data_IF_172476725995
#
_entry.id   IF_172476725995
#
_cell.length_a   1.000
_cell.length_b   1.000
_cell.length_c   1.000
_cell.angle_alpha   90.00
_cell.angle_beta   90.00
_cell.angle_gamma   90.00
#
_symmetry.space_group_name_H-M   'P 1'
#
loop_
_entity.id
_entity.type
_entity.pdbx_description
1 polymer ?
#
# COMPACT_ATOMS: atom_id res chain seq x y z
N UNK A 1 20.40 9.41 19.52
CA UNK A 1 20.29 8.01 21.29
C UNK A 1 19.02 8.31 20.94
N UNK A 2 18.41 6.70 20.95
CA UNK A 2 17.03 6.41 20.68
C UNK A 2 16.50 5.99 21.93
N UNK A 3 15.63 7.18 22.71
CA UNK A 3 14.91 7.10 23.51
C UNK A 3 13.41 6.78 23.60
N UNK A 4 12.81 6.19 24.42
CA UNK A 4 11.31 5.26 24.50
C UNK A 4 10.80 5.82 25.99
N UNK A 5 9.59 6.48 25.90
CA UNK A 5 9.13 7.35 27.07
C UNK A 5 7.89 5.83 27.15
N UNK A 6 7.71 5.58 28.42
CA UNK A 6 6.76 4.69 29.01
C UNK A 6 5.86 5.06 30.04
N UNK A 7 4.51 5.29 29.78
CA UNK A 7 3.45 5.69 30.67
C UNK A 7 2.80 4.75 30.94
N UNK A 8 2.87 4.54 32.66
CA UNK A 8 2.10 3.86 32.63
C UNK A 8 0.40 4.58 33.43
N UNK A 9 -0.21 4.11 32.67
CA UNK A 9 -1.85 4.20 33.07
C UNK A 9 -2.93 3.51 33.90
N UNK A 10 -1.91 2.60 34.33
CA UNK A 10 -2.79 1.62 35.29
C UNK A 10 -2.84 2.58 36.50
N UNK A 11 -4.34 2.61 37.20
CA UNK A 11 -4.25 3.16 38.79
C UNK A 11 -3.60 2.07 39.57
N UNK A 12 -3.33 1.16 39.88
CA UNK A 12 -3.18 0.24 41.49
C UNK A 12 -1.79 -0.63 40.52
N UNK A 13 -1.27 -0.71 39.67
CA UNK A 13 -0.36 -1.65 38.89
C UNK A 13 0.97 -1.30 38.23
N UNK A 14 2.19 -1.33 38.73
CA UNK A 14 3.60 -1.33 38.43
C UNK A 14 3.43 -2.32 37.03
N UNK A 15 4.18 -1.51 36.31
CA UNK A 15 4.49 -2.24 34.91
C UNK A 15 5.33 -3.78 34.67
N UNK A 16 6.43 -3.86 36.06
CA UNK A 16 6.93 -4.26 36.55
C UNK A 16 6.22 -6.24 36.46
N UNK A 17 5.00 -5.97 36.66
CA UNK A 17 4.01 -7.04 36.74
C UNK A 17 4.41 -7.57 34.73
N UNK A 18 4.34 -6.99 33.74
CA UNK A 18 4.44 -7.27 32.74
C UNK A 18 5.92 -7.86 32.16
N UNK A 19 5.73 -8.75 31.53
CA UNK A 19 7.26 -9.15 30.43
C UNK A 19 7.28 -7.97 29.39
N UNK A 20 8.50 -7.32 29.37
CA UNK A 20 8.60 -6.21 28.54
C UNK A 20 9.65 -6.43 27.56
N UNK A 21 9.73 -6.35 26.05
CA UNK A 21 10.52 -6.37 25.09
C UNK A 21 10.63 -5.64 24.11
N UNK A 22 12.26 -5.42 23.77
CA UNK A 22 12.62 -4.32 22.79
C UNK A 22 13.01 -5.36 21.66
N UNK A 23 12.27 -5.29 20.08
CA UNK A 23 12.21 -5.86 18.85
C UNK A 23 12.47 -5.22 18.01
N UNK A 24 13.67 -5.69 17.16
CA UNK A 24 14.09 -5.03 16.00
C UNK A 24 13.34 -5.55 14.80
N UNK A 25 12.34 -4.96 13.94
CA UNK A 25 12.25 -5.73 12.19
C UNK A 25 13.38 -4.98 11.24
N UNK A 26 13.36 -5.70 11.06
CA UNK A 26 13.98 -5.79 8.76
C UNK A 26 13.04 -5.91 8.21
N UNK A 27 12.79 -4.99 7.36
CA UNK A 27 11.50 -4.75 6.21
C UNK A 27 10.22 -5.19 6.67
N UNK A 28 10.18 -5.74 7.57
CA UNK A 28 8.43 -6.26 8.65
C UNK A 28 8.96 -7.15 9.42
N UNK A 29 10.02 -7.98 9.16
CA UNK A 29 10.74 -9.10 9.94
C UNK A 29 11.08 -8.94 11.14
N UNK A 30 10.83 -10.22 12.43
CA UNK A 30 12.06 -9.62 13.29
C UNK A 30 13.24 -10.63 12.76
N UNK A 31 14.16 -9.56 13.27
CA UNK A 31 15.69 -9.97 12.78
C UNK A 31 16.53 -9.91 14.42
N UNK A 32 15.98 -9.17 15.54
CA UNK A 32 16.29 -9.13 16.61
C UNK A 32 15.40 -8.94 17.83
N UNK A 33 15.74 -9.34 19.02
CA UNK A 33 14.87 -9.49 20.28
C UNK A 33 15.42 -9.47 21.57
N UNK A 34 14.98 -8.29 22.38
CA UNK A 34 15.93 -8.83 23.96
C UNK A 34 15.08 -7.98 25.34
N UNK A 35 15.27 -8.80 25.75
CA UNK A 35 14.03 -8.75 27.23
C UNK A 35 14.85 -7.45 28.00
N UNK A 36 13.69 -6.55 28.40
CA UNK A 36 13.71 -5.06 28.81
C UNK A 36 13.38 -4.94 30.63
N UNK A 37 14.25 -4.38 31.54
CA UNK A 37 13.60 -4.12 32.84
C UNK A 37 13.00 -3.18 32.59
N UNK A 38 11.92 -3.31 32.26
CA UNK A 38 10.63 -1.82 32.90
C UNK A 38 10.12 -1.76 34.24
N UNK A 39 10.08 -0.59 35.17
CA UNK A 39 9.42 -0.47 36.12
C UNK A 39 9.03 0.74 36.02
N UNK A 40 7.70 0.95 36.33
CA UNK A 40 6.74 2.50 36.49
C UNK A 40 6.08 2.37 36.94
N UNK A 41 6.12 2.86 38.50
CA UNK A 41 5.14 3.23 39.24
C UNK A 41 3.17 2.89 38.83
N UNK A 42 2.11 3.57 39.02
CA UNK A 42 0.83 3.55 38.57
C UNK A 42 0.64 5.21 38.40
N UNK A 43 0.19 5.25 37.22
CA UNK A 43 0.06 7.05 36.79
C UNK A 43 1.39 8.01 36.39
N UNK A 44 2.61 7.14 36.42
CA UNK A 44 3.75 7.51 36.59
C UNK A 44 4.14 7.43 35.05
N UNK A 45 5.42 8.35 34.72
CA UNK A 45 6.03 7.76 33.15
C UNK A 45 7.49 7.78 33.50
N UNK A 46 8.65 6.82 33.03
CA UNK A 46 9.91 6.95 32.83
C UNK A 46 10.46 6.99 31.43
N UNK A 47 11.50 7.72 30.98
CA UNK A 47 12.22 7.29 29.94
C UNK A 47 13.43 6.14 30.00
N UNK A 48 13.38 5.09 28.82
CA UNK A 48 14.50 4.41 28.71
C UNK A 48 15.74 4.42 27.46
N UNK A 49 16.49 4.47 27.36
CA UNK A 49 17.25 4.09 26.62
C UNK A 49 17.09 2.72 25.65
N UNK A 50 17.14 2.53 24.17
CA UNK A 50 17.47 1.23 23.29
C UNK A 50 18.57 0.67 23.74
N UNK A 51 18.14 -0.86 23.57
CA UNK A 51 19.37 -1.25 24.21
C UNK A 51 20.42 -1.13 22.83
N UNK A 52 21.64 -0.84 23.30
CA UNK A 52 22.90 -0.67 21.96
C UNK A 52 23.19 -2.10 21.00
N UNK A 53 22.64 -3.14 21.87
CA UNK A 53 22.92 -4.25 20.93
C UNK A 53 21.95 -4.32 19.43
N UNK A 54 20.79 -3.54 19.90
CA UNK A 54 19.68 -3.35 18.82
C UNK A 54 20.16 -2.71 18.00
N UNK A 55 20.83 -1.37 18.43
CA UNK A 55 21.20 -0.49 17.55
C UNK A 55 22.17 -1.32 16.77
N UNK A 56 23.17 -1.63 17.53
CA UNK A 56 24.41 -2.65 16.42
C UNK A 56 23.89 -3.53 15.66
N UNK A 57 22.32 -3.95 15.40
CA UNK A 57 22.28 -4.47 14.37
C UNK A 57 21.55 -4.17 13.65
N UNK A 58 21.01 -2.79 13.39
CA UNK A 58 21.07 -2.12 12.28
C UNK A 58 22.12 -2.05 11.03
N UNK A 59 23.08 -2.64 10.53
CA UNK A 59 23.90 -2.65 9.89
C UNK A 59 23.74 -2.78 7.97
N UNK A 60 22.71 -2.91 8.02
CA UNK A 60 22.50 -2.80 6.41
C UNK A 60 21.53 -1.37 6.38
N UNK A 61 21.91 -0.56 5.35
CA UNK A 61 21.09 0.67 4.75
C UNK A 61 20.41 0.34 3.75
N UNK A 62 20.05 -0.45 3.49
CA UNK A 62 19.13 -0.89 2.15
C UNK A 62 17.68 -1.23 2.81
N UNK A 63 18.21 -1.75 3.98
CA UNK A 63 16.71 -2.12 5.02
C UNK A 63 16.15 -0.99 5.59
N UNK A 64 14.63 -1.18 5.85
CA UNK A 64 13.70 -0.41 6.45
C UNK A 64 14.27 -1.52 7.76
N UNK A 65 13.75 -0.55 8.75
CA UNK A 65 14.02 -0.78 10.28
C UNK A 65 12.70 -0.23 11.11
N UNK A 66 12.05 -1.15 12.48
CA UNK A 66 11.01 -1.08 12.95
C UNK A 66 11.41 -1.35 14.27
N UNK A 67 11.70 -0.41 15.40
CA UNK A 67 12.24 -0.66 16.81
C UNK A 67 10.96 -0.88 17.50
N UNK A 68 9.96 -1.91 18.05
CA UNK A 68 8.89 -2.05 18.81
C UNK A 68 9.44 -2.14 20.44
N UNK A 69 8.51 -1.36 21.40
CA UNK A 69 8.48 -1.73 22.37
C UNK A 69 7.56 -2.88 22.43
N UNK A 70 7.22 -3.73 23.41
CA UNK A 70 6.47 -4.34 23.20
C UNK A 70 5.63 -4.80 25.09
N UNK A 71 4.70 -5.12 25.78
CA UNK A 71 4.69 -5.47 26.92
C UNK A 71 3.38 -6.93 26.88
N UNK A 72 4.06 -8.03 27.62
CA UNK A 72 3.27 -8.87 27.62
C UNK A 72 2.96 -9.50 28.43
N UNK A 73 2.20 -10.23 29.05
CA UNK A 73 0.97 -10.59 29.97
C UNK A 73 2.77 -11.64 30.12
N UNK A 74 3.29 -11.87 31.82
CA UNK A 74 3.93 -13.11 32.26
C UNK A 74 3.12 -14.39 32.64
N UNK A 75 2.15 -14.09 33.64
CA UNK A 75 1.31 -15.32 33.74
C UNK A 75 0.01 -15.43 32.91
N UNK A 76 -0.62 -16.61 33.08
CA UNK A 76 -2.41 -16.98 32.36
C UNK A 76 -3.20 -15.92 33.70
N UNK A 77 -4.15 -15.30 32.47
CA UNK A 77 -5.33 -14.56 33.89
C UNK A 77 -6.48 -14.97 33.24
N UNK A 78 -7.68 -14.66 33.95
CA UNK A 78 -8.80 -15.18 33.45
C UNK A 78 -9.50 -15.12 32.26
N UNK A 79 -8.65 -14.10 31.67
CA UNK A 79 -9.24 -13.45 30.35
C UNK A 79 -8.13 -13.75 28.89
N UNK A 80 -7.09 -14.02 29.32
CA UNK A 80 -5.64 -14.85 28.18
C UNK A 80 -4.83 -15.34 28.86
N UNK A 81 -4.01 -15.46 28.06
CA UNK A 81 -2.67 -16.57 28.36
C UNK A 81 -1.57 -15.34 28.29
N UNK A 82 -0.35 -16.03 29.53
CA UNK A 82 0.82 -15.60 29.84
C UNK A 82 1.64 -15.35 27.82
N UNK A 83 2.27 -14.06 27.67
CA UNK A 83 2.51 -13.69 26.02
C UNK A 83 1.87 -13.24 25.58
N UNK A 84 0.51 -12.90 25.86
CA UNK A 84 -1.01 -11.95 25.12
C UNK A 84 -0.18 -10.84 25.22
N UNK A 85 -0.10 -9.88 24.22
CA UNK A 85 0.63 -8.19 24.07
C UNK A 85 -0.71 -7.38 24.70
N UNK A 86 -0.78 -6.87 25.42
CA UNK A 86 -1.28 -5.43 26.06
C UNK A 86 -0.56 -4.32 25.59
N UNK A 87 0.16 -4.17 24.86
CA UNK A 87 0.45 -3.18 24.99
C UNK A 87 1.98 -3.14 23.68
N UNK A 88 2.05 -2.19 23.01
CA UNK A 88 3.71 -1.57 22.07
C UNK A 88 3.21 -0.09 21.72
N UNK A 89 4.73 0.51 21.50
CA UNK A 89 5.00 1.33 20.86
C UNK A 89 5.66 0.70 19.80
N UNK A 90 6.20 1.70 18.62
CA UNK A 90 6.72 1.48 17.24
C UNK A 90 7.21 2.44 16.62
N UNK A 91 8.66 2.49 15.90
CA UNK A 91 9.28 3.33 15.71
C UNK A 91 9.90 2.98 14.80
N UNK A 92 9.19 4.01 13.55
CA UNK A 92 10.06 3.27 11.93
C UNK A 92 11.36 4.53 11.67
N UNK A 93 12.37 3.74 11.21
CA UNK A 93 13.40 4.30 10.67
C UNK A 93 13.56 3.64 9.13
N UNK A 94 13.31 4.68 8.49
CA UNK A 94 13.00 4.89 6.88
C UNK A 94 14.02 4.40 6.49
N UNK A 95 14.81 3.82 5.29
CA UNK A 95 15.66 3.57 4.76
C UNK A 95 15.42 4.91 3.70
N UNK A 96 16.98 5.59 3.16
CA UNK A 96 16.69 6.39 2.21
C UNK A 96 15.81 5.78 0.70
N UNK A 97 15.32 6.92 -0.25
CA UNK A 97 14.45 6.91 -1.16
C UNK A 97 15.29 6.51 -2.13
N UNK A 98 15.62 5.52 -2.93
CA UNK A 98 16.62 5.52 -4.32
C UNK A 98 15.56 5.31 -5.44
N UNK A 99 15.58 6.24 -6.70
CA UNK A 99 15.43 5.24 -8.16
C UNK A 99 15.24 4.11 -8.09
N UNK A 100 14.17 3.71 -8.93
CA UNK A 100 14.59 2.11 -9.15
C UNK A 100 15.16 2.16 -10.67
N UNK A 101 16.31 1.24 -11.21
CA UNK A 101 17.16 1.26 -12.24
C UNK A 101 17.28 -0.33 -12.16
N UNK A 102 17.25 -0.73 -13.64
CA UNK A 102 17.85 -2.03 -14.05
C UNK A 102 18.31 -1.79 -15.64
N UNK A 103 19.49 -2.62 -15.45
CA UNK A 103 20.43 -3.11 -16.27
C UNK A 103 19.81 -3.82 -17.55
N UNK A 104 18.59 -4.78 -17.49
CA UNK A 104 18.57 -4.91 -18.76
C UNK A 104 17.53 -4.61 -19.79
N UNK A 105 18.21 -5.30 -20.93
CA UNK A 105 17.50 -4.48 -22.27
C UNK A 105 16.00 -4.45 -22.14
N UNK A 106 15.43 -3.43 -22.68
CA UNK A 106 13.90 -3.43 -22.99
C UNK A 106 13.56 -2.80 -24.62
N UNK A 107 12.87 -3.63 -24.99
CA UNK A 107 12.53 -2.92 -27.01
C UNK A 107 10.97 -2.65 -26.60
N UNK A 108 10.86 -1.57 -26.85
CA UNK A 108 9.80 -1.04 -28.18
C UNK A 108 9.71 -1.61 -29.24
N UNK A 109 7.99 -1.92 -29.56
CA UNK A 109 7.69 -1.87 -30.96
C UNK A 109 6.49 -1.02 -31.03
N UNK A 110 6.23 -0.14 -31.85
CA UNK A 110 5.18 0.73 -31.90
C UNK A 110 4.25 0.52 -33.07
N UNK A 111 3.25 -0.10 -32.97
CA UNK A 111 2.36 -0.24 -33.98
C UNK A 111 1.27 0.57 -34.59
N UNK A 112 0.42 0.41 -35.14
CA UNK A 112 -1.35 1.22 -35.48
C UNK A 112 -1.90 1.06 -34.70
N UNK A 113 -2.28 0.12 -33.76
CA UNK A 113 -3.38 -0.05 -32.84
C UNK A 113 -2.82 -0.09 -31.43
N UNK A 114 -1.51 -0.53 -31.05
CA UNK A 114 -0.81 -1.41 -29.93
C UNK A 114 0.58 -0.60 -29.82
N UNK A 115 1.36 -0.50 -28.53
CA UNK A 115 2.50 -0.01 -28.53
C UNK A 115 2.74 -1.55 -27.57
N UNK A 116 4.08 -2.39 -28.20
CA UNK A 116 4.70 -3.12 -27.09
C UNK A 116 5.48 -2.78 -26.80
N UNK A 117 5.99 -3.07 -25.58
CA UNK A 117 7.24 -3.18 -24.59
C UNK A 117 7.63 -4.67 -24.12
N UNK A 118 8.74 -5.35 -24.65
CA UNK A 118 9.19 -6.16 -23.82
C UNK A 118 10.77 -6.60 -23.36
N UNK A 119 10.44 -7.26 -22.80
CA UNK A 119 12.36 -7.93 -21.69
C UNK A 119 12.36 -9.54 -22.67
N UNK A 120 12.79 -9.95 -21.63
CA UNK A 120 13.42 -11.80 -21.72
C UNK A 120 12.35 -12.47 -21.23
N UNK A 121 11.85 -11.96 -20.23
CA UNK A 121 10.83 -12.87 -19.55
C UNK A 121 9.22 -11.68 -19.27
N UNK A 122 9.09 -11.07 -19.81
CA UNK A 122 7.63 -9.89 -19.79
C UNK A 122 7.39 -9.39 -21.42
N UNK A 123 5.77 -9.38 -21.07
CA UNK A 123 5.77 -8.75 -22.57
C UNK A 123 4.24 -7.27 -21.55
N UNK A 124 4.49 -6.05 -21.92
CA UNK A 124 3.34 -5.27 -21.84
C UNK A 124 3.08 -4.96 -23.03
N UNK A 125 1.55 -4.83 -23.38
CA UNK A 125 0.97 -4.21 -24.22
C UNK A 125 -0.36 -3.29 -23.62
N UNK A 126 0.44 -2.12 -24.72
CA UNK A 126 -0.95 -0.91 -24.70
C UNK A 126 -1.53 -0.97 -25.44
N UNK A 127 -2.60 -0.37 -25.42
CA UNK A 127 -3.21 0.05 -26.36
C UNK A 127 -3.50 1.74 -26.81
N UNK A 128 -3.31 2.02 -28.10
CA UNK A 128 -3.43 3.37 -28.78
C UNK A 128 -5.05 4.38 -28.85
N UNK A 129 -5.72 2.94 -28.71
CA UNK A 129 -6.93 3.50 -29.00
C UNK A 129 -8.02 2.96 -27.53
N UNK A 130 -7.62 2.18 -26.68
CA UNK A 130 -8.36 1.71 -25.62
C UNK A 130 -7.50 2.64 -24.14
N UNK A 131 -7.94 2.33 -23.27
CA UNK A 131 -7.63 3.11 -21.80
C UNK A 131 -6.23 2.61 -21.29
N UNK A 132 -5.61 1.84 -22.06
CA UNK A 132 -4.38 1.99 -21.02
C UNK A 132 -3.66 0.43 -21.66
N UNK A 133 -2.80 -0.17 -20.40
CA UNK A 133 -2.17 -1.43 -20.41
C UNK A 133 -3.15 -2.46 -20.65
N UNK A 134 -3.17 -3.45 -21.39
CA UNK A 134 -4.53 -4.54 -22.11
C UNK A 134 -3.92 -5.59 -21.82
N UNK A 135 -2.62 -5.78 -21.50
CA UNK A 135 -2.14 -7.31 -21.22
C UNK A 135 -0.57 -6.77 -20.54
N UNK A 136 -0.38 -8.00 -19.77
CA UNK A 136 1.00 -7.62 -18.97
C UNK A 136 1.07 -9.30 -18.70
N UNK A 137 1.91 -10.04 -19.66
CA UNK A 137 2.96 -11.60 -19.86
C UNK A 137 3.96 -11.43 -18.53
N UNK A 138 4.05 -12.33 -17.76
CA UNK A 138 5.53 -12.32 -16.85
C UNK A 138 5.65 -14.31 -17.15
N UNK A 139 6.55 -14.64 -17.15
CA UNK A 139 6.93 -16.22 -17.38
C UNK A 139 5.87 -16.51 -18.27
N UNK A 140 5.01 -16.37 -19.07
CA UNK A 140 4.36 -17.10 -20.07
C UNK A 140 3.01 -16.98 -19.43
N UNK A 141 2.56 -15.96 -18.17
CA UNK A 141 1.24 -16.16 -17.57
C UNK A 141 0.59 -14.70 -17.96
N UNK A 142 -0.64 -14.66 -18.51
CA UNK A 142 -1.49 -13.39 -18.49
C UNK A 142 -1.66 -13.25 -17.20
N UNK A 143 -1.34 -11.34 -16.23
CA UNK A 143 -1.38 -11.08 -15.25
C UNK A 143 -2.57 -10.18 -15.68
N UNK A 144 -3.20 -9.83 -16.33
CA UNK A 144 -4.59 -8.68 -16.71
C UNK A 144 -5.30 -9.15 -17.56
N UNK A 145 -5.89 -10.30 -17.24
CA UNK A 145 -7.25 -10.87 -18.42
C UNK A 145 -8.16 -10.41 -17.95
N UNK A 146 -8.93 -9.68 -19.43
CA UNK A 146 -9.65 -8.88 -19.58
C UNK A 146 -9.93 -7.67 -18.77
N UNK A 147 -9.23 -7.13 -18.36
CA UNK A 147 -9.03 -5.90 -17.86
C UNK A 147 -8.05 -5.15 -17.84
N UNK A 148 -8.36 -3.90 -17.87
CA UNK A 148 -6.91 -2.19 -17.48
C UNK A 148 -7.21 -1.91 -16.20
N UNK A 149 -6.06 -1.79 -15.92
CA UNK A 149 -5.73 -0.82 -14.69
C UNK A 149 -6.23 0.66 -15.02
N UNK A 150 -6.79 1.50 -14.21
CA UNK A 150 -7.94 2.67 -14.63
C UNK A 150 -7.52 3.73 -13.14
N UNK A 151 -7.64 4.78 -13.60
CA UNK A 151 -7.42 5.87 -12.48
C UNK A 151 -9.11 5.40 -11.70
N UNK A 152 -8.52 5.92 -10.23
CA UNK A 152 -9.92 5.64 -9.45
C UNK A 152 -9.75 6.79 -8.47
N UNK A 153 -10.82 7.43 -7.90
CA UNK A 153 -11.06 8.35 -7.25
C UNK A 153 -12.50 8.33 -6.49
N UNK A 154 -12.97 7.32 -6.09
CA UNK A 154 -13.81 6.82 -5.30
C UNK A 154 -13.59 5.44 -4.76
N UNK A 155 -14.09 5.67 -3.39
CA UNK A 155 -14.33 3.89 -2.32
C UNK A 155 -15.71 4.00 -2.28
N UNK A 156 -16.00 2.63 -1.71
CA UNK A 156 -17.43 2.42 -0.87
C UNK A 156 -16.77 3.74 0.25
N UNK A 157 -18.60 4.37 0.98
CA UNK A 157 -18.57 4.75 1.53
C UNK A 157 -18.12 3.98 3.47
N UNK A 158 -17.08 4.74 4.26
CA UNK A 158 -17.36 4.03 5.65
C UNK A 158 -18.98 4.45 6.41
N UNK A 159 -19.01 4.52 7.60
CA UNK A 159 -19.65 5.52 8.71
C UNK A 159 -19.67 6.94 8.27
N UNK A 160 -18.43 6.94 8.78
CA UNK A 160 -17.95 8.48 8.96
C UNK A 160 -18.12 9.36 7.74
N UNK A 161 -17.92 8.41 6.29
CA UNK A 161 -18.61 8.96 5.02
C UNK A 161 -19.98 9.53 4.89
N UNK A 162 -20.65 8.32 5.56
CA UNK A 162 -22.20 8.60 5.15
C UNK A 162 -22.46 9.60 6.28
N UNK A 163 -21.95 9.72 7.85
CA UNK A 163 -22.16 10.64 8.48
C UNK A 163 -22.23 12.15 7.52
N UNK A 164 -20.95 12.24 7.45
CA UNK A 164 -20.21 13.63 6.67
C UNK A 164 -20.86 13.79 5.41
N UNK A 165 -21.83 12.94 4.78
CA UNK A 165 -22.76 13.17 3.04
C UNK A 165 -21.88 13.40 2.20
N UNK A 166 -20.53 12.58 2.46
CA UNK A 166 -19.89 12.33 1.61
C UNK A 166 -20.55 11.91 -0.19
N UNK A 167 -21.33 10.99 -0.05
CA UNK A 167 -21.50 10.20 -1.28
C UNK A 167 -22.84 11.68 -1.79
N UNK A 168 -23.11 12.58 -1.48
CA UNK A 168 -23.81 13.22 -1.80
C UNK A 168 -22.83 14.65 -2.25
N UNK A 169 -22.10 14.84 -1.32
CA UNK A 169 -20.89 16.13 -1.59
C UNK A 169 -20.58 15.69 -2.94
N UNK A 170 -19.33 14.81 -3.01
CA UNK A 170 -18.44 14.40 -4.03
C UNK A 170 -19.00 13.54 -4.32
N UNK A 171 -20.22 13.04 -5.49
CA UNK A 171 -20.49 12.22 -6.06
C UNK A 171 -20.09 12.20 -7.51
N UNK A 172 -19.77 13.36 -8.28
CA UNK A 172 -19.10 13.44 -9.06
C UNK A 172 -17.86 12.81 -9.57
N UNK A 173 -16.86 12.59 -8.44
CA UNK A 173 -15.95 11.74 -8.41
C UNK A 173 -15.95 10.44 -8.80
N UNK A 174 -17.15 9.85 -7.96
CA UNK A 174 -17.43 8.43 -8.52
C UNK A 174 -18.00 8.45 -10.31
N UNK A 175 -18.63 9.31 -10.36
CA UNK A 175 -19.05 9.20 -11.94
C UNK A 175 -17.98 9.14 -12.84
N UNK A 176 -16.62 10.45 -12.64
CA UNK A 176 -15.55 10.36 -12.80
C UNK A 176 -14.65 9.28 -13.27
N UNK A 177 -14.50 8.50 -11.73
CA UNK A 177 -14.02 6.97 -12.23
C UNK A 177 -14.47 5.87 -12.53
N UNK A 178 -16.03 6.12 -13.37
CA UNK A 178 -16.85 5.04 -13.67
C UNK A 178 -16.50 5.25 -15.48
N UNK A 179 -16.25 6.66 -15.39
CA UNK A 179 -16.18 7.27 -17.03
C UNK A 179 -15.12 7.98 -17.41
N UNK A 180 -13.82 7.36 -16.25
CA UNK A 180 -12.61 8.08 -17.31
C UNK A 180 -12.37 7.52 -18.52
N UNK A 181 -11.63 8.76 -19.65
CA UNK A 181 -11.86 8.26 -20.91
C UNK A 181 -10.35 9.18 -21.07
N UNK A 182 -9.52 8.26 -22.40
CA UNK A 182 -8.46 8.87 -23.05
C UNK A 182 -8.93 9.93 -24.15
N UNK A 183 -10.39 10.08 -24.35
CA UNK A 183 -10.83 10.67 -25.65
C UNK A 183 -11.81 11.94 -24.98
N UNK A 184 -11.23 12.80 -25.21
CA UNK A 184 -11.99 14.71 -25.73
C UNK A 184 -13.29 14.19 -26.81
N UNK A 185 -14.07 15.24 -26.32
CA UNK A 185 -15.00 15.28 -26.49
C UNK A 185 -14.94 15.43 -28.42
N UNK A 186 -13.71 15.29 -29.08
CA UNK A 186 -13.79 15.28 -30.23
C UNK A 186 -12.87 14.47 -31.18
N UNK A 187 -14.44 14.66 -32.13
CA UNK A 187 -14.76 13.22 -33.11
C UNK A 187 -12.86 12.92 -34.05
N UNK A 188 -11.99 13.74 -33.95
CA UNK A 188 -10.84 13.34 -34.41
C UNK A 188 -9.66 13.87 -33.59
N UNK A 189 -9.57 14.10 -31.88
CA UNK A 189 -8.30 14.17 -31.48
C UNK A 189 -7.82 13.11 -31.39
N UNK A 190 -6.16 13.17 -31.52
CA UNK A 190 -5.12 12.13 -31.38
C UNK A 190 -5.21 11.58 -29.62
N UNK A 191 -6.01 10.47 -29.34
CA UNK A 191 -5.36 9.94 -27.93
C UNK A 191 -4.88 8.85 -28.11
N UNK A 192 -3.72 8.90 -28.84
CA UNK A 192 -2.63 7.96 -28.49
C UNK A 192 -1.54 8.68 -27.62
N UNK A 193 -1.06 7.63 -26.65
CA UNK A 193 -0.67 7.92 -25.53
C UNK A 193 1.06 8.65 -26.27
N UNK A 194 1.38 9.74 -25.12
CA UNK A 194 2.76 10.07 -25.12
C UNK A 194 4.14 8.86 -25.10
N UNK A 195 4.84 8.38 -25.64
CA UNK A 195 5.82 7.50 -25.42
C UNK A 195 7.18 7.74 -25.78
N UNK A 196 8.19 7.73 -25.04
CA UNK A 196 9.49 8.14 -24.46
C UNK A 196 10.25 7.14 -24.13
N UNK A 197 11.54 6.94 -25.23
CA UNK A 197 12.44 5.87 -24.81
C UNK A 197 13.57 6.38 -24.03
N UNK A 198 14.03 6.09 -23.02
CA UNK A 198 15.06 6.37 -21.95
C UNK A 198 16.14 4.97 -22.17
N UNK A 199 17.41 5.13 -21.84
CA UNK A 199 18.42 4.48 -21.82
C UNK A 199 17.89 2.90 -21.36
N UNK A 200 17.30 2.96 -20.20
CA UNK A 200 16.80 1.85 -19.63
C UNK A 200 15.44 1.49 -19.41
N UNK A 201 14.50 2.32 -19.92
CA UNK A 201 13.17 2.18 -19.73
C UNK A 201 12.56 2.65 -20.55
N UNK A 202 10.87 2.33 -21.16
CA UNK A 202 10.02 3.18 -21.77
C UNK A 202 9.14 3.74 -20.85
N UNK A 203 8.66 4.98 -20.95
CA UNK A 203 7.68 5.33 -20.51
C UNK A 203 6.70 5.78 -21.34
N UNK A 204 5.59 5.68 -21.55
CA UNK A 204 4.05 5.24 -21.72
C UNK A 204 3.15 6.20 -21.41
N UNK A 205 2.72 7.74 -21.33
CA UNK A 205 2.11 8.20 -20.48
C UNK A 205 0.40 8.49 -21.56
N UNK A 206 -0.70 8.15 -20.77
CA UNK A 206 -2.18 8.62 -20.90
C UNK A 206 -2.47 9.26 -20.23
N UNK A 207 -3.20 10.51 -21.10
CA UNK A 207 -4.01 11.64 -20.47
C UNK A 207 -5.86 10.63 -20.46
N UNK A 208 -6.12 10.96 -19.19
CA UNK A 208 -7.78 10.89 -19.18
C UNK A 208 -8.25 11.57 -18.48
N UNK A 209 -9.36 12.14 -19.17
CA UNK A 209 -10.41 13.22 -19.33
C UNK A 209 -11.67 12.13 -17.95
N UNK A 210 -11.80 13.39 -17.33
CA UNK A 210 -12.68 12.83 -16.24
C UNK A 210 -13.84 13.98 -16.49
N UNK A 211 -15.17 13.25 -16.55
CA UNK A 211 -16.54 14.23 -16.79
C UNK A 211 -16.86 14.61 -15.53
N UNK A 212 -16.15 15.59 -14.88
CA UNK A 212 -16.51 16.43 -14.05
C UNK A 212 -16.91 18.30 -14.16
N UNK A 213 -17.49 18.99 -13.16
CA UNK A 213 -17.88 19.88 -13.96
C UNK A 213 -17.07 21.06 -12.96
N UNK A 214 -16.31 21.91 -13.05
CA UNK A 214 -15.42 22.27 -14.52
C UNK A 214 -15.07 20.60 -14.64
N UNK A 215 -14.41 20.56 -16.33
CA UNK A 215 -13.98 19.10 -16.64
C UNK A 215 -12.82 19.28 -16.34
N UNK A 216 -12.23 18.20 -15.51
CA UNK A 216 -10.90 17.92 -15.09
C UNK A 216 -9.71 16.29 -16.08
N UNK A 217 -8.39 16.67 -15.78
CA UNK A 217 -7.91 15.41 -16.40
C UNK A 217 -6.90 15.11 -15.37
N UNK A 218 -6.17 13.81 -15.51
CA UNK A 218 -5.43 13.39 -14.94
C UNK A 218 -4.41 12.50 -16.10
N UNK A 219 -3.14 12.12 -15.32
CA UNK A 219 -1.93 11.36 -16.52
C UNK A 219 -1.70 10.66 -15.96
N UNK A 220 -1.68 9.39 -16.37
CA UNK A 220 -1.16 7.79 -15.69
C UNK A 220 0.29 8.04 -16.89
N UNK A 221 1.51 7.43 -16.25
CA UNK A 221 2.59 7.32 -16.65
C UNK A 221 3.25 5.81 -16.35
N UNK A 222 3.13 4.72 -17.39
CA UNK A 222 3.68 3.83 -16.93
C UNK A 222 5.34 3.79 -17.26
N UNK A 223 6.28 3.56 -16.70
CA UNK A 223 7.92 3.20 -16.69
C UNK A 223 7.73 1.74 -16.77
N UNK A 224 8.57 1.27 -17.87
CA UNK A 224 8.70 -0.47 -18.24
C UNK A 224 10.23 -0.47 -18.36
N UNK A 225 10.68 -1.34 -17.44
CA UNK A 225 12.10 -1.62 -17.47
C UNK A 225 11.89 -3.22 -17.73
N UNK A 226 13.12 -3.16 -18.54
CA UNK A 226 14.25 -4.53 -18.90
C UNK A 226 13.65 -6.12 -18.32
N UNK A 227 13.44 -5.85 -16.68
CA UNK A 227 13.23 -6.98 -15.95
C UNK A 227 11.95 -7.24 -15.71
N UNK A 228 10.58 -6.31 -15.92
CA UNK A 228 9.31 -6.14 -16.39
C UNK A 228 8.62 -5.56 -14.89
N UNK A 229 9.31 -4.92 -14.22
CA UNK A 229 8.83 -3.66 -13.26
C UNK A 229 8.43 -2.72 -14.16
N UNK A 230 6.99 -2.30 -13.34
CA UNK A 230 6.49 -1.30 -14.18
C UNK A 230 5.76 -0.36 -13.02
N UNK A 231 6.91 0.80 -13.21
CA UNK A 231 6.77 2.10 -11.86
C UNK A 231 5.34 2.47 -13.00
N UNK A 232 4.56 3.03 -11.94
CA UNK A 232 3.10 3.65 -12.01
C UNK A 232 3.29 5.00 -11.19
N UNK A 233 3.05 5.83 -11.83
CA UNK A 233 2.77 7.36 -11.77
C UNK A 233 1.65 8.02 -12.27
N UNK A 234 0.38 8.35 -11.26
CA UNK A 234 -0.89 9.11 -10.90
C UNK A 234 -0.79 10.50 -10.95
N UNK A 235 -0.96 10.98 -12.17
CA UNK A 235 -0.80 12.87 -11.59
C UNK A 235 -1.74 13.37 -11.60
N UNK A 236 -2.57 14.47 -11.01
CA UNK A 236 -3.72 15.62 -11.03
C UNK A 236 -2.98 16.75 -10.25
N UNK A 237 -3.45 17.66 -11.40
CA UNK A 237 -3.46 18.64 -11.25
C UNK A 237 -4.96 19.39 -10.40
N UNK A 238 -5.22 19.54 -8.94
CA UNK A 238 -6.16 19.89 -8.36
C UNK A 238 -6.69 21.39 -8.68
N UNK A 239 -8.18 20.87 -9.38
CA UNK A 239 -9.39 22.02 -9.49
C UNK A 239 -10.06 22.37 -8.54
N UNK A 240 -9.84 23.55 -8.17
CA UNK A 240 -10.47 23.86 -6.53
C UNK A 240 -12.15 24.10 -6.57
N UNK A 241 -12.89 24.21 -7.54
CA UNK A 241 -13.74 23.82 -7.47
C UNK A 241 -14.82 22.78 -7.26
N UNK A 242 -13.59 21.69 -7.29
CA UNK A 242 -14.54 20.13 -7.88
C UNK A 242 -14.47 19.81 -5.91
N UNK A 243 -14.31 20.14 -4.69
CA UNK A 243 -13.89 19.82 -3.79
C UNK A 243 -12.99 18.26 -3.25
N UNK A 244 -13.05 17.69 -2.17
CA UNK A 244 -12.10 16.95 -2.24
C UNK A 244 -12.65 15.35 -2.56
N UNK A 245 -11.30 14.71 -2.70
CA UNK A 245 -11.25 13.50 -3.81
C UNK A 245 -11.15 12.29 -2.68
N UNK A 246 -12.66 11.44 -2.75
CA UNK A 246 -12.83 10.50 -1.50
C UNK A 246 -11.51 9.28 -1.42
N UNK A 247 -10.91 9.41 -2.65
CA UNK A 247 -9.72 8.26 -2.66
C UNK A 247 -8.97 8.85 -4.46
N UNK A 248 -7.83 8.60 -4.07
CA UNK A 248 -6.74 8.43 -5.41
C UNK A 248 -5.93 7.70 -5.73
N UNK A 249 -5.81 7.08 -6.28
CA UNK A 249 -5.09 5.66 -6.97
C UNK A 249 -5.66 5.35 -8.24
N UNK A 250 -5.17 4.16 -8.31
CA UNK A 250 -4.67 3.38 -9.44
C UNK A 250 -6.03 2.08 -8.92
N UNK A 251 -6.90 1.64 -9.76
CA UNK A 251 -7.23 0.37 -9.36
C UNK A 251 -7.11 -0.88 -10.52
N UNK A 252 -6.30 -1.93 -9.93
CA UNK A 252 -6.26 -3.24 -10.89
C UNK A 252 -7.55 -4.54 -10.64
N UNK A 253 -7.27 -5.15 -11.17
CA UNK A 253 -8.07 -6.51 -10.99
C UNK A 253 -7.48 -7.49 -11.59
N UNK A 254 -7.80 -8.72 -10.66
CA UNK A 254 -6.99 -9.76 -11.40
C UNK A 254 -8.12 -10.92 -11.08
N UNK A 255 -7.71 -12.19 -11.18
CA UNK A 255 -8.61 -13.15 -11.80
C UNK A 255 -8.93 -13.84 -10.31
N UNK A 256 -10.03 -13.99 -9.61
CA UNK A 256 -10.57 -14.45 -8.99
C UNK A 256 -9.60 -16.11 -8.08
N UNK A 257 -8.90 -16.35 -8.94
CA UNK A 257 -7.83 -17.87 -8.22
C UNK A 257 -6.73 -16.84 -7.52
N UNK A 258 -6.72 -15.54 -7.76
CA UNK A 258 -5.74 -14.93 -7.01
C UNK A 258 -6.17 -14.42 -5.92
N UNK A 259 -6.17 -15.45 -4.99
CA UNK A 259 -6.67 -15.00 -3.32
C UNK A 259 -6.31 -15.04 -2.21
N UNK A 260 -4.69 -15.00 -2.15
CA UNK A 260 -4.35 -15.17 -1.47
C UNK A 260 -3.69 -13.43 -1.17
N UNK A 261 -3.88 -12.54 -0.40
CA UNK A 261 -2.54 -11.64 -0.03
C UNK A 261 -1.47 -11.47 1.11
N UNK A 262 -0.48 -11.22 0.09
CA UNK A 262 0.71 -10.89 1.28
C UNK A 262 1.38 -9.30 1.53
N UNK A 263 1.28 -9.10 2.47
CA UNK A 263 1.74 -7.55 2.75
C UNK A 263 2.79 -6.93 3.82
N UNK A 264 4.01 -5.94 3.49
CA UNK A 264 4.14 -5.81 4.28
C UNK A 264 3.85 -4.09 4.63
N UNK A 265 3.71 -3.78 5.55
CA UNK A 265 2.77 -2.24 5.91
C UNK A 265 2.28 -2.77 7.60
N UNK A 266 1.09 -1.81 7.82
CA UNK A 266 -0.09 -1.90 9.28
C UNK A 266 -0.47 -3.14 8.98
N UNK A 267 -0.86 -3.89 10.23
CA UNK A 267 -1.69 -4.90 9.95
C UNK A 267 -1.83 -5.88 11.16
N UNK A 268 -2.21 -7.04 11.28
CA UNK A 268 -2.81 -7.71 10.61
C UNK A 268 -4.63 -7.40 10.25
N UNK A 269 -5.10 -6.81 10.90
CA UNK A 269 -6.24 -6.08 10.45
C UNK A 269 -6.17 -4.57 10.02
N UNK A 270 -7.91 -4.52 9.71
CA UNK A 270 -8.04 -3.73 8.94
C UNK A 270 -7.13 -2.30 9.68
N UNK A 271 -7.02 -1.30 8.77
CA UNK A 271 -6.46 -0.11 9.47
C UNK A 271 -6.67 1.34 8.46
N UNK A 272 -7.20 2.16 9.25
CA UNK A 272 -7.27 3.63 8.39
C UNK A 272 -6.90 4.73 9.08
N UNK A 273 -6.76 6.04 7.86
CA UNK A 273 -6.15 6.75 8.30
C UNK A 273 -6.63 7.38 9.90
N UNK A 274 -7.65 7.21 10.36
CA UNK A 274 -8.37 7.57 11.80
C UNK A 274 -7.89 6.27 12.39
N UNK A 275 -7.75 5.36 12.21
CA UNK A 275 -7.49 4.00 12.78
C UNK A 275 -6.49 3.23 12.72
N UNK A 276 -5.25 4.07 13.04
CA UNK A 276 -3.87 3.35 12.84
C UNK A 276 -3.23 2.39 14.10
N UNK A 277 -3.61 3.10 14.97
CA UNK A 277 -2.71 2.75 16.63
C UNK A 277 -2.87 1.74 17.15
N UNK A 278 -3.74 0.52 16.62
CA UNK A 278 -3.75 -0.74 16.79
C UNK A 278 -3.29 -1.57 16.07
N UNK A 279 -2.43 -1.18 14.79
CA UNK A 279 -1.83 -1.87 13.62
C UNK A 279 -0.35 -1.80 14.11
N UNK A 280 0.47 -2.49 13.95
CA UNK A 280 1.80 -2.84 13.94
C UNK A 280 2.34 -3.09 12.36
N UNK A 281 3.35 -2.49 12.16
CA UNK A 281 4.46 -2.87 11.07
C UNK A 281 4.72 -4.26 11.10
N UNK A 282 4.58 -5.36 10.07
CA UNK A 282 5.08 -6.49 9.96
C UNK A 282 4.82 -6.95 8.30
N UNK A 283 4.97 -8.67 8.30
CA UNK A 283 4.70 -8.39 6.88
C UNK A 283 3.75 -9.58 7.20
N UNK A 284 2.86 -9.84 6.43
CA UNK A 284 0.97 -10.88 6.75
C UNK A 284 0.68 -11.12 5.59
N UNK A 285 0.05 -12.48 6.21
CA UNK A 285 -0.62 -13.15 5.21
C UNK A 285 -2.24 -13.39 4.82
N UNK A 286 -2.91 -13.21 4.21
CA UNK A 286 -4.31 -13.80 4.36
C UNK A 286 -5.01 -14.22 3.54
N UNK A 287 -6.41 -14.66 3.28
CA UNK A 287 -7.28 -14.68 2.11
C UNK A 287 -7.79 -13.14 1.98
N UNK A 288 -8.28 -13.26 0.50
CA UNK A 288 -8.77 -12.13 0.26
C UNK A 288 -10.24 -11.70 1.04
N UNK A 289 -10.76 -13.24 0.83
CA UNK A 289 -12.20 -13.09 2.03
C UNK A 289 -11.90 -13.04 3.63
N UNK A 290 -10.76 -13.23 3.92
CA UNK A 290 -10.48 -12.76 5.55
C UNK A 290 -10.66 -10.99 6.06
N UNK A 291 -10.70 -10.42 4.74
CA UNK A 291 -10.29 -9.24 4.87
C UNK A 291 -12.24 -8.45 4.76
N UNK A 292 -12.95 -8.94 4.53
CA UNK A 292 -14.10 -8.26 5.18
C UNK A 292 -14.85 -8.39 6.52
N UNK A 293 -14.79 -7.01 7.01
CA UNK A 293 -15.44 -7.35 7.99
C UNK A 293 -17.15 -7.00 8.33
N UNK A 294 -17.36 -8.21 9.23
CA UNK A 294 -19.18 -8.39 9.47
C UNK A 294 -19.54 -6.80 10.22
N UNK A 295 -18.96 -5.54 9.77
CA UNK A 295 -19.80 -4.49 10.36
C UNK A 295 -21.60 -4.39 10.51
N UNK A 296 -22.12 -4.06 11.38
CA UNK A 296 -23.76 -4.31 11.39
C UNK A 296 -24.16 -3.49 10.02
N UNK A 297 -23.74 -2.57 9.84
CA UNK A 297 -23.95 -2.25 8.51
C UNK A 297 -22.90 -2.27 7.71
N UNK A 298 -23.32 -2.42 6.01
CA UNK A 298 -22.24 -2.96 5.13
C UNK A 298 -21.58 -1.18 4.89
N UNK A 299 -20.51 -1.23 4.83
CA UNK A 299 -19.65 -0.14 4.68
C UNK A 299 -17.91 -0.81 3.63
N UNK A 300 -17.32 0.53 3.69
CA UNK A 300 -15.86 -0.09 3.39
C UNK A 300 -14.85 -1.25 4.15
N UNK A 301 -14.39 -2.08 4.01
CA UNK A 301 -13.89 -2.29 5.31
C UNK A 301 -12.17 -3.00 4.29
N UNK A 302 -11.24 -3.91 5.21
CA UNK A 302 -10.15 -4.25 4.99
C UNK A 302 -9.11 -3.76 4.22
N UNK A 303 -9.13 -2.22 4.64
CA UNK A 303 -7.98 -1.37 4.20
C UNK A 303 -6.75 -1.60 4.68
N UNK A 304 -5.81 -1.20 4.23
CA UNK A 304 -4.60 -1.46 4.62
C UNK A 304 -3.82 0.23 4.56
N UNK A 305 -3.30 0.51 5.71
CA UNK A 305 -2.29 2.21 5.70
C UNK A 305 -0.74 1.21 6.01
N UNK A 306 -0.06 2.73 5.46
CA UNK A 306 1.33 2.21 4.94
C UNK A 306 1.37 0.93 4.39
N UNK A 307 1.41 0.71 3.59
CA UNK A 307 1.91 -0.59 2.88
C UNK A 307 3.29 -0.19 2.15
N UNK A 308 4.18 -0.84 2.00
CA UNK A 308 5.28 -0.72 1.14
C UNK A 308 5.15 -1.81 0.14
N UNK A 309 5.08 -2.82 0.06
CA UNK A 309 4.38 -3.96 -1.00
C UNK A 309 3.14 -4.78 -0.57
N UNK A 310 2.38 -5.24 -1.58
CA UNK A 310 1.33 -5.90 -1.49
C UNK A 310 1.63 -7.36 -2.71
N UNK A 311 1.48 -8.19 -2.55
CA UNK A 311 1.37 -9.30 -3.31
C UNK A 311 0.09 -10.11 -3.41
N UNK A 312 -0.31 -10.07 -4.45
CA UNK A 312 -1.46 -11.05 -4.64
C UNK A 312 -1.30 -12.13 -5.16
N UNK A 313 -1.50 -13.20 -4.63
CA UNK A 313 -1.05 -14.81 -5.30
C UNK A 313 -2.23 -15.80 -5.78
N UNK A 314 -2.10 -16.68 -6.53
CA UNK A 314 -2.67 -17.98 -6.81
C UNK A 314 -2.05 -18.88 -5.70
N UNK A 315 -2.46 -20.41 -5.97
CA UNK A 315 -2.50 -21.59 -5.13
C UNK A 315 -1.42 -21.91 -5.18
N UNK A 316 -0.76 -21.76 -6.47
CA UNK A 316 1.06 -21.97 -6.80
C UNK A 316 1.75 -20.59 -6.53
N UNK A 317 1.93 -19.81 -5.70
CA UNK A 317 2.67 -18.45 -5.44
C UNK A 317 2.97 -17.65 -6.81
N UNK A 318 2.17 -17.58 -7.62
CA UNK A 318 2.48 -16.80 -8.86
C UNK A 318 0.93 -15.69 -8.44
N UNK A 319 1.83 -14.55 -8.89
CA UNK A 319 1.06 -13.54 -8.78
C UNK A 319 1.58 -11.73 -9.43
N UNK A 320 1.13 -10.97 -8.96
CA UNK A 320 1.49 -9.72 -8.90
C UNK A 320 1.64 -9.28 -7.43
N UNK A 321 3.14 -8.43 -7.85
CA UNK A 321 3.44 -7.62 -6.59
C UNK A 321 3.33 -6.07 -6.85
#
# INVERSE_FOLDING_TARGET
DYIFTVTNKNLFVNTSVFDAFAILLADGEEVYRTKLQISVPPMEQASYEVPVTLKNSMIDVEKEYCIVVSFVLKENTIWEKAGYEIAFGQHMIKKPVSEYSCDKSVELVVGNGNILVRGENFKALFSRMNLGMVSYVYGGVEMLPNTIPLPNFWRTPTNNDSGNMMPQRYAQWKIASMYVTTRQNQRFADTSPRVEKNDNNIAITYTYFMPTTPQSSCEVTYRVFGDGTIETTLSYDPVKELGDMPEFGMMFKLDADYDTVKWYGLGPQETYEDRQHGGKYGVYENKVADNVAEYLVPQESGNKCRVRYAKVMDKKGRGML
#
